data_IF_923165531308
#
_entry.id   IF_923165531308
#
_cell.length_a   1.000
_cell.length_b   1.000
_cell.length_c   1.000
_cell.angle_alpha   90.00
_cell.angle_beta   90.00
_cell.angle_gamma   90.00
#
_symmetry.space_group_name_H-M   'P 1'
#
loop_
_entity.id
_entity.type
_entity.pdbx_description
1 polymer ?
#
# COMPACT_ATOMS: atom_id res chain seq x y z
N UNK A 1 10.51 -12.73 -16.44
CA UNK A 1 10.43 -14.21 -15.67
C UNK A 1 9.01 -14.18 -15.80
N UNK A 2 8.27 -15.71 -15.96
CA UNK A 2 6.98 -16.54 -15.57
C UNK A 2 7.23 -17.25 -15.08
N UNK A 3 6.53 -17.57 -14.28
CA UNK A 3 5.71 -18.67 -13.64
C UNK A 3 4.78 -19.05 -13.49
N UNK A 4 4.18 -20.67 -13.38
CA UNK A 4 3.14 -21.15 -13.60
C UNK A 4 2.33 -21.05 -12.69
N UNK A 5 0.98 -20.76 -12.66
CA UNK A 5 0.01 -20.05 -11.19
C UNK A 5 -1.03 -20.96 -11.23
N UNK A 6 -1.45 -21.98 -10.82
CA UNK A 6 -2.82 -22.47 -10.68
C UNK A 6 -4.00 -21.65 -10.48
N UNK A 7 -5.21 -22.29 -11.22
CA UNK A 7 -6.18 -21.76 -11.03
C UNK A 7 -6.94 -21.44 -9.27
N UNK A 8 -7.27 -20.69 -9.01
CA UNK A 8 -8.49 -20.88 -8.10
C UNK A 8 -9.55 -20.99 -7.86
N UNK A 9 -10.39 -21.74 -8.05
CA UNK A 9 -11.48 -21.53 -8.25
C UNK A 9 -12.54 -21.52 -6.90
N UNK A 10 -11.92 -22.15 -5.71
CA UNK A 10 -12.87 -21.57 -4.69
C UNK A 10 -13.34 -19.87 -4.07
N UNK A 11 -13.57 -19.81 -3.36
CA UNK A 11 -14.02 -18.68 -2.55
C UNK A 11 -12.59 -17.55 -2.34
N UNK A 12 -11.67 -18.78 -2.13
CA UNK A 12 -10.18 -17.59 -2.40
C UNK A 12 -9.57 -16.93 -3.88
N UNK A 13 -10.61 -17.14 -5.13
CA UNK A 13 -10.10 -16.40 -6.13
C UNK A 13 -10.21 -15.18 -6.23
N UNK A 14 -11.68 -14.49 -5.12
CA UNK A 14 -12.06 -13.72 -4.60
C UNK A 14 -11.30 -12.47 -3.94
N UNK A 15 -10.20 -13.20 -3.57
CA UNK A 15 -9.28 -12.56 -2.94
C UNK A 15 -8.45 -11.68 -3.95
N UNK A 16 -8.50 -10.13 -4.20
CA UNK A 16 -7.43 -9.38 -4.80
C UNK A 16 -6.48 -9.83 -4.93
N UNK A 17 -5.64 -10.33 -3.64
CA UNK A 17 -3.99 -10.87 -3.60
C UNK A 17 -3.71 -12.41 -3.97
N UNK A 18 -4.85 -13.16 -4.02
CA UNK A 18 -4.49 -14.21 -4.38
C UNK A 18 -4.43 -14.29 -6.11
N UNK A 19 -3.07 -14.24 -6.94
CA UNK A 19 -3.11 -14.50 -7.91
C UNK A 19 -3.57 -15.59 -8.86
N UNK A 20 -4.10 -16.59 -8.11
CA UNK A 20 -4.49 -17.42 -9.26
C UNK A 20 -6.03 -17.35 -8.87
N UNK A 21 -6.84 -16.47 -8.40
CA UNK A 21 -8.07 -15.85 -8.63
C UNK A 21 -8.07 -15.12 -9.98
N UNK A 22 -6.55 -14.52 -10.72
CA UNK A 22 -6.59 -13.56 -11.58
C UNK A 22 -6.87 -14.87 -13.17
N UNK A 23 -6.23 -16.26 -12.87
CA UNK A 23 -5.65 -17.17 -13.56
C UNK A 23 -7.44 -18.03 -13.76
N UNK A 24 -8.27 -18.36 -12.90
CA UNK A 24 -9.34 -18.42 -12.74
C UNK A 24 -10.20 -17.82 -13.45
N UNK A 25 -10.29 -16.49 -13.17
CA UNK A 25 -11.53 -15.38 -13.72
C UNK A 25 -10.68 -15.47 -15.30
N UNK A 26 -9.30 -15.67 -15.59
CA UNK A 26 -9.36 -15.13 -17.27
C UNK A 26 -8.98 -16.39 -17.89
N UNK A 27 -9.76 -17.73 -17.55
CA UNK A 27 -9.60 -19.12 -18.16
C UNK A 27 -11.59 -18.85 -18.24
N UNK A 28 -11.81 -18.81 -17.30
CA UNK A 28 -13.59 -18.58 -17.49
C UNK A 28 -13.99 -17.57 -18.30
N UNK A 29 -13.48 -16.66 -17.72
CA UNK A 29 -13.86 -15.02 -19.11
C UNK A 29 -13.64 -15.57 -20.41
N UNK A 30 -12.33 -16.17 -20.55
CA UNK A 30 -11.49 -16.12 -21.71
C UNK A 30 -12.39 -17.40 -22.88
N UNK A 31 -13.06 -18.36 -21.94
CA UNK A 31 -14.18 -19.12 -22.82
C UNK A 31 -15.31 -18.22 -23.04
N UNK A 32 -15.72 -17.91 -22.19
CA UNK A 32 -17.27 -17.03 -22.51
C UNK A 32 -16.62 -16.18 -23.69
N UNK A 33 -15.68 -15.35 -24.01
CA UNK A 33 -15.02 -14.52 -24.84
C UNK A 33 -15.28 -15.04 -26.06
N UNK A 34 -14.73 -16.29 -25.74
CA UNK A 34 -14.59 -17.40 -27.46
C UNK A 34 -15.78 -17.38 -28.08
N UNK A 35 -17.05 -17.69 -26.72
CA UNK A 35 -18.13 -18.12 -27.53
C UNK A 35 -19.03 -16.98 -27.76
N UNK A 36 -18.81 -16.12 -27.19
CA UNK A 36 -19.53 -14.65 -27.83
C UNK A 36 -18.39 -14.26 -29.23
N UNK A 37 -17.87 -14.21 -28.91
CA UNK A 37 -17.22 -14.13 -30.65
C UNK A 37 -17.63 -14.72 -31.42
N UNK A 38 -17.95 -16.10 -31.71
CA UNK A 38 -18.28 -16.86 -32.08
C UNK A 38 -19.71 -16.70 -32.47
N UNK A 39 -20.58 -16.08 -31.54
CA UNK A 39 -21.88 -15.66 -31.45
C UNK A 39 -22.34 -14.32 -32.42
N UNK A 40 -20.82 -13.49 -31.85
CA UNK A 40 -21.33 -12.28 -32.73
C UNK A 40 -21.08 -12.07 -34.43
N UNK A 41 -19.75 -13.34 -34.71
CA UNK A 41 -19.57 -13.09 -36.05
C UNK A 41 -20.86 -13.68 -36.78
N UNK A 42 -21.26 -15.04 -35.91
CA UNK A 42 -22.61 -15.73 -36.80
C UNK A 42 -24.15 -15.14 -36.84
N UNK A 43 -24.35 -14.27 -35.77
CA UNK A 43 -25.59 -13.58 -35.21
C UNK A 43 -25.32 -12.22 -35.60
N UNK A 44 -26.36 -11.50 -36.48
CA UNK A 44 -26.52 -10.45 -36.89
C UNK A 44 -27.63 -9.55 -35.75
N UNK A 45 -27.59 -8.47 -35.06
CA UNK A 45 -28.78 -7.80 -34.07
C UNK A 45 -29.81 -7.75 -35.12
N UNK A 46 -31.22 -8.02 -34.55
CA UNK A 46 -32.16 -7.41 -35.26
C UNK A 46 -32.22 -5.41 -35.49
N UNK A 47 -32.97 -5.32 -36.52
CA UNK A 47 -33.27 -3.68 -36.62
C UNK A 47 -33.16 -2.92 -35.66
N UNK A 48 -34.18 -3.22 -34.81
CA UNK A 48 -34.48 -2.39 -33.65
C UNK A 48 -33.97 -2.18 -32.78
N UNK A 49 -33.28 -3.12 -32.47
CA UNK A 49 -31.73 -3.51 -31.80
C UNK A 49 -30.25 -3.12 -32.13
N UNK A 50 -30.32 -2.99 -33.52
CA UNK A 50 -29.21 -2.04 -34.21
C UNK A 50 -29.57 -0.67 -34.12
N UNK A 51 -30.84 -0.03 -33.95
CA UNK A 51 -30.76 1.18 -34.08
C UNK A 51 -30.97 1.85 -32.99
N UNK A 52 -31.73 0.58 -32.02
CA UNK A 52 -31.42 1.45 -30.39
C UNK A 52 -30.34 1.46 -29.92
N UNK A 53 -28.86 0.82 -30.46
CA UNK A 53 -27.80 0.94 -29.67
C UNK A 53 -27.16 1.67 -30.50
N UNK A 54 -27.45 2.52 -31.63
CA UNK A 54 -26.60 3.37 -32.44
C UNK A 54 -25.90 2.67 -33.53
N UNK A 55 -25.53 1.29 -33.95
CA UNK A 55 -24.33 0.49 -34.24
C UNK A 55 -23.45 0.73 -35.42
N UNK A 56 -24.65 2.17 -35.90
CA UNK A 56 -24.04 2.81 -37.54
C UNK A 56 -23.49 3.94 -37.35
N UNK A 57 -23.15 4.54 -36.08
CA UNK A 57 -23.04 5.89 -36.20
C UNK A 57 -21.07 5.49 -35.16
N UNK A 58 -20.57 6.12 -35.82
CA UNK A 58 -19.03 6.23 -35.00
C UNK A 58 -19.61 6.88 -33.36
N UNK A 59 -19.94 8.01 -33.62
CA UNK A 59 -20.54 8.62 -32.14
C UNK A 59 -20.89 7.55 -31.41
N UNK A 60 -21.76 6.78 -31.72
CA UNK A 60 -22.14 5.76 -30.80
C UNK A 60 -21.56 4.44 -30.22
N UNK A 61 -20.72 3.88 -31.16
CA UNK A 61 -19.81 3.32 -30.93
C UNK A 61 -17.99 3.67 -30.26
N UNK A 62 -17.70 5.43 -30.05
CA UNK A 62 -16.96 6.29 -29.65
C UNK A 62 -17.68 5.90 -27.83
N UNK A 63 -19.16 6.41 -28.04
CA UNK A 63 -19.42 6.50 -26.43
C UNK A 63 -19.12 5.36 -25.72
N UNK A 64 -19.69 3.88 -26.49
CA UNK A 64 -19.72 2.77 -25.90
C UNK A 64 -18.11 2.22 -25.45
N UNK A 65 -17.45 3.09 -26.77
CA UNK A 65 -15.89 2.77 -25.92
C UNK A 65 -15.57 3.48 -24.69
N UNK A 66 -15.67 4.94 -24.92
CA UNK A 66 -15.19 5.47 -23.89
C UNK A 66 -16.11 5.07 -22.20
N UNK A 67 -17.01 4.99 -22.75
CA UNK A 67 -17.90 3.80 -21.36
C UNK A 67 -16.89 2.74 -20.29
N UNK A 68 -16.83 2.09 -21.66
CA UNK A 68 -15.33 0.79 -21.32
C UNK A 68 -13.93 1.24 -20.43
N UNK A 69 -13.57 2.34 -21.27
CA UNK A 69 -12.67 2.66 -20.82
C UNK A 69 -13.19 4.11 -19.13
N UNK A 70 -14.09 4.22 -18.82
CA UNK A 70 -14.39 4.84 -17.80
C UNK A 70 -14.89 3.77 -16.51
N UNK A 71 -14.76 2.74 -16.98
CA UNK A 71 -14.97 1.21 -16.04
C UNK A 71 -13.64 0.96 -15.88
N UNK A 72 -12.85 0.59 -16.94
CA UNK A 72 -11.74 0.28 -16.29
C UNK A 72 -10.60 1.45 -15.28
N UNK A 73 -11.01 2.31 -16.13
CA UNK A 73 -9.99 3.50 -15.34
C UNK A 73 -10.31 3.22 -13.60
N UNK A 74 -11.59 3.07 -12.89
CA UNK A 74 -12.14 3.22 -12.15
C UNK A 74 -11.16 1.88 -11.31
N UNK A 75 -11.31 1.14 -11.88
CA UNK A 75 -10.71 -0.93 -11.53
C UNK A 75 -9.05 -0.62 -11.51
N UNK A 76 -8.75 0.29 -12.50
CA UNK A 76 -7.08 0.40 -12.28
C UNK A 76 -6.73 1.16 -11.31
N UNK A 77 -7.45 2.02 -11.12
CA UNK A 77 -7.40 3.25 -9.62
C UNK A 77 -7.41 2.46 -8.88
N UNK A 78 -8.50 1.61 -8.58
CA UNK A 78 -8.78 1.11 -7.24
C UNK A 78 -7.61 0.01 -6.76
N UNK A 79 -7.16 -0.86 -7.67
CA UNK A 79 -6.06 -1.77 -7.48
C UNK A 79 -5.17 -0.96 -7.37
N UNK A 80 -4.85 0.31 -7.55
CA UNK A 80 -3.09 0.79 -7.74
C UNK A 80 -3.96 1.34 -5.99
N UNK A 81 -4.91 1.68 -5.68
CA UNK A 81 -4.84 2.25 -4.52
C UNK A 81 -5.24 1.55 -3.04
N UNK A 82 -5.87 0.44 -3.29
CA UNK A 82 -6.14 -0.31 -2.49
C UNK A 82 -4.79 -1.64 -2.23
N UNK A 83 -4.51 -1.58 -3.22
CA UNK A 83 -3.10 -3.12 -3.74
C UNK A 83 -4.35 -4.12 -3.73
N UNK A 84 -3.60 -5.17 -4.60
CA UNK A 84 -4.03 -6.00 -5.69
C UNK A 84 -2.52 -6.97 -5.75
N UNK A 85 -2.46 -8.45 -6.28
CA UNK A 85 -1.63 -9.19 -6.50
C UNK A 85 -1.32 -8.68 -8.17
N UNK A 86 -2.00 -7.32 -8.67
CA UNK A 86 -1.39 -7.28 -10.01
C UNK A 86 -0.30 -5.63 -10.02
N UNK A 87 -0.13 -4.87 -8.36
CA UNK A 87 0.47 -3.93 -8.02
C UNK A 87 1.47 -4.44 -6.92
N UNK A 88 2.57 -5.30 -6.82
CA UNK A 88 2.78 -6.10 -6.14
C UNK A 88 4.12 -4.55 -5.55
N UNK A 89 4.48 -4.21 -4.30
CA UNK A 89 4.90 -3.34 -3.25
C UNK A 89 5.89 -3.05 -4.12
N UNK A 90 6.81 -3.99 -4.05
CA UNK A 90 8.13 -4.08 -5.14
C UNK A 90 8.54 -3.46 -6.08
N UNK A 91 7.26 -2.84 -6.66
CA UNK A 91 6.89 -2.21 -8.37
C UNK A 91 6.76 -1.00 -7.83
N UNK A 92 5.87 -0.77 -6.88
CA UNK A 92 4.79 0.70 -6.85
C UNK A 92 4.96 1.24 -5.89
N UNK A 93 5.46 0.38 -4.60
CA UNK A 93 5.38 0.58 -3.66
C UNK A 93 4.51 0.81 -2.51
N UNK A 94 4.49 1.11 -1.17
CA UNK A 94 3.40 0.48 -0.26
C UNK A 94 1.96 0.95 -0.40
N UNK A 95 0.82 1.01 0.13
CA UNK A 95 -0.28 1.58 0.01
C UNK A 95 -0.21 2.11 1.47
N UNK A 96 -1.30 3.05 1.48
CA UNK A 96 -1.68 3.89 2.57
C UNK A 96 -2.15 3.35 3.74
N UNK A 97 -2.70 1.85 3.25
CA UNK A 97 -3.25 1.00 4.05
C UNK A 97 -2.58 0.12 4.91
N UNK A 98 -1.34 0.26 4.07
CA UNK A 98 -0.30 -1.19 4.97
C UNK A 98 -0.05 -0.05 6.22
N UNK A 99 0.34 1.45 5.91
CA UNK A 99 0.66 2.41 6.74
C UNK A 99 -0.23 2.72 8.12
N UNK A 100 -1.77 2.75 7.79
CA UNK A 100 -2.92 2.80 8.64
C UNK A 100 -2.84 1.32 9.56
N UNK A 101 -2.63 0.17 8.56
CA UNK A 101 -2.86 -0.81 9.77
C UNK A 101 -1.28 -1.52 10.06
N UNK A 102 -0.68 -1.26 10.32
CA UNK A 102 0.84 -1.65 11.06
C UNK A 102 1.93 -2.42 10.27
N UNK A 103 1.08 -2.63 8.62
CA UNK A 103 1.49 -4.15 8.24
C UNK A 103 3.17 -4.66 8.75
N UNK A 104 3.78 -3.18 8.13
CA UNK A 104 5.43 -3.60 8.00
C UNK A 104 5.94 -3.16 9.08
N UNK A 105 5.47 -2.39 10.48
CA UNK A 105 6.10 -2.10 11.66
C UNK A 105 5.46 -3.90 12.52
N UNK A 106 4.02 -4.60 12.15
CA UNK A 106 4.44 -5.69 12.45
C UNK A 106 5.14 -7.11 12.30
N UNK A 107 5.87 -6.68 10.50
CA UNK A 107 6.27 -7.93 10.25
C UNK A 107 7.66 -7.06 10.77
N UNK A 108 8.21 -6.16 10.95
CA UNK A 108 9.51 -6.09 11.29
C UNK A 108 9.59 -7.03 12.80
N UNK A 109 8.50 -6.36 13.78
CA UNK A 109 8.57 -6.78 15.49
C UNK A 109 8.51 -8.67 15.23
N UNK A 110 7.93 -8.59 14.49
CA UNK A 110 8.19 -10.30 14.41
C UNK A 110 9.54 -10.79 13.92
N UNK A 111 10.33 -10.20 13.07
CA UNK A 111 11.17 -10.80 12.29
C UNK A 111 12.62 -10.56 13.24
N UNK A 112 12.12 -9.32 14.42
CA UNK A 112 13.27 -8.91 15.52
C UNK A 112 12.80 -9.52 17.01
N UNK A 113 11.72 -9.89 17.22
CA UNK A 113 11.80 -11.12 18.34
C UNK A 113 11.71 -12.69 18.07
N UNK A 114 11.53 -12.92 16.79
CA UNK A 114 12.54 -13.97 16.12
C UNK A 114 13.80 -14.54 16.29
N UNK A 115 14.51 -13.09 15.76
CA UNK A 115 16.00 -13.17 16.24
C UNK A 115 16.37 -13.06 17.39
N UNK A 116 15.59 -12.14 18.36
CA UNK A 116 15.75 -12.50 20.31
C UNK A 116 15.54 -13.88 20.84
N UNK A 117 14.16 -14.77 20.34
CA UNK A 117 14.05 -15.40 20.46
C UNK A 117 15.34 -16.73 20.03
N UNK A 118 15.69 -16.62 18.95
CA UNK A 118 17.18 -17.30 18.67
C UNK A 118 18.40 -17.09 19.33
N UNK A 119 18.24 -16.24 20.31
CA UNK A 119 19.63 -15.67 21.02
C UNK A 119 20.24 -14.52 20.47
N UNK A 120 19.83 -13.72 19.52
CA UNK A 120 20.31 -12.22 19.02
C UNK A 120 20.02 -11.19 20.09
N UNK A 121 20.94 -10.41 19.92
CA UNK A 121 21.04 -9.20 20.61
C UNK A 121 19.98 -8.29 20.06
N UNK A 122 19.19 -7.58 21.02
CA UNK A 122 18.34 -6.54 20.17
C UNK A 122 18.58 -5.36 19.21
N UNK A 123 19.91 -5.23 18.66
CA UNK A 123 20.94 -4.76 18.17
C UNK A 123 21.11 -5.36 17.30
N UNK A 124 21.30 -6.67 16.75
CA UNK A 124 21.89 -7.29 15.88
C UNK A 124 20.37 -8.11 15.31
N UNK A 125 19.38 -7.82 16.26
CA UNK A 125 18.05 -8.14 15.49
C UNK A 125 17.71 -7.16 14.16
N UNK A 126 17.31 -5.96 15.34
CA UNK A 126 17.54 -5.05 14.05
C UNK A 126 18.52 -4.50 13.10
N UNK A 127 19.56 -4.64 13.11
CA UNK A 127 20.48 -5.23 12.01
C UNK A 127 20.27 -5.59 11.02
N UNK A 128 19.66 -6.93 11.30
CA UNK A 128 18.94 -7.71 10.44
C UNK A 128 18.32 -7.61 9.28
N UNK A 129 17.54 -6.09 9.67
CA UNK A 129 16.07 -6.03 8.91
C UNK A 129 16.61 -5.43 7.55
N UNK A 130 15.91 -5.86 6.41
CA UNK A 130 16.27 -5.86 5.72
C UNK A 130 15.93 -4.23 5.05
N UNK A 131 16.73 -3.11 4.77
CA UNK A 131 16.44 -1.97 4.42
C UNK A 131 15.39 -1.72 3.49
N UNK A 132 14.60 -2.00 2.83
CA UNK A 132 13.61 -2.50 2.01
C UNK A 132 12.07 -2.29 3.02
N UNK A 133 12.47 -3.40 3.58
CA UNK A 133 11.12 -3.83 4.77
C UNK A 133 11.21 -2.22 5.61
N UNK A 134 11.88 -2.03 6.07
CA UNK A 134 12.01 -0.53 6.82
C UNK A 134 11.92 1.10 6.11
N UNK A 135 12.40 0.71 4.79
CA UNK A 135 11.56 2.02 3.81
C UNK A 135 10.45 1.51 3.82
N UNK A 136 9.48 0.97 3.70
CA UNK A 136 8.25 0.65 3.24
C UNK A 136 7.54 0.90 4.66
N UNK A 137 8.19 0.79 5.88
CA UNK A 137 7.54 1.43 7.10
C UNK A 137 7.68 2.56 7.53
N UNK A 138 8.19 3.66 6.53
CA UNK A 138 8.11 4.73 6.60
C UNK A 138 7.29 5.77 5.99
N UNK A 139 6.33 6.81 6.99
CA UNK A 139 5.37 7.68 6.66
C UNK A 139 5.57 8.14 5.67
N UNK A 140 6.79 9.14 5.45
CA UNK A 140 7.19 9.45 4.15
C UNK A 140 6.90 8.94 2.73
N UNK A 141 6.87 7.68 3.23
CA UNK A 141 7.06 6.61 1.48
C UNK A 141 5.46 6.32 1.20
N UNK A 142 4.50 7.00 1.86
CA UNK A 142 2.71 6.46 1.87
C UNK A 142 2.28 7.32 0.93
N UNK A 143 2.19 6.91 -0.26
CA UNK A 143 0.77 7.61 -0.84
C UNK A 143 -0.23 8.62 -1.00
N UNK A 144 -0.27 8.91 0.68
CA UNK A 144 -1.37 9.63 0.58
C UNK A 144 -0.07 11.04 1.55
N UNK A 145 0.80 10.69 1.58
CA UNK A 145 1.97 11.66 1.69
C UNK A 145 2.94 12.24 0.68
N UNK A 146 1.92 12.27 -0.69
CA UNK A 146 2.68 12.64 -1.93
C UNK A 146 2.04 13.64 -2.24
N UNK A 147 2.57 14.36 -3.47
CA UNK A 147 2.52 16.04 -3.47
C UNK A 147 3.11 15.98 -4.96
N UNK A 148 2.56 17.17 -5.60
CA UNK A 148 2.24 17.00 -7.18
C UNK A 148 3.92 17.51 -7.30
N UNK A 149 4.89 18.45 -6.53
CA UNK A 149 6.46 18.54 -7.00
C UNK A 149 7.24 17.90 -6.09
N UNK A 150 6.64 16.69 -5.32
CA UNK A 150 7.69 16.02 -4.41
C UNK A 150 7.93 14.95 -5.05
N UNK A 151 8.11 14.64 -6.48
CA UNK A 151 7.99 13.14 -7.08
C UNK A 151 9.82 13.50 -7.34
N UNK A 152 10.25 12.09 -7.31
CA UNK A 152 11.67 11.65 -7.10
C UNK A 152 12.51 12.63 -6.15
N UNK A 153 12.26 13.14 -5.45
CA UNK A 153 13.51 13.60 -4.50
C UNK A 153 14.23 12.29 -3.28
N UNK A 154 15.12 12.72 -3.59
CA UNK A 154 16.32 12.13 -2.81
C UNK A 154 16.23 11.80 -1.26
N UNK A 155 15.60 12.75 -0.87
CA UNK A 155 15.67 13.24 0.63
C UNK A 155 13.39 13.01 0.73
N UNK A 156 13.29 12.58 1.65
CA UNK A 156 11.66 12.43 1.51
C UNK A 156 11.24 13.77 1.99
N UNK A 157 9.69 13.92 2.51
CA UNK A 157 9.28 15.05 2.97
C UNK A 157 9.82 15.77 4.25
N UNK A 158 10.49 15.25 4.93
CA UNK A 158 10.74 15.27 6.60
C UNK A 158 12.53 15.89 6.58
N UNK A 159 13.34 15.69 5.44
CA UNK A 159 14.53 16.30 5.21
C UNK A 159 15.16 15.07 5.37
N UNK A 160 14.85 13.82 5.90
CA UNK A 160 15.79 12.90 5.77
C UNK A 160 16.12 11.96 4.48
N UNK A 161 17.64 11.64 4.24
CA UNK A 161 17.62 10.74 3.11
C UNK A 161 16.82 9.84 2.86
N UNK A 162 16.57 9.32 1.63
CA UNK A 162 15.76 7.89 1.31
C UNK A 162 16.70 7.19 1.60
N UNK A 163 16.43 6.19 2.83
CA UNK A 163 17.10 4.78 3.17
C UNK A 163 16.94 4.82 4.84
N UNK A 164 16.65 3.44 4.99
CA UNK A 164 16.79 3.21 6.57
C UNK A 164 18.70 3.52 7.46
N UNK A 165 18.37 4.55 8.38
CA UNK A 165 19.52 4.49 8.98
C UNK A 165 19.73 3.75 10.14
N UNK A 166 18.90 2.58 10.34
CA UNK A 166 18.52 1.85 11.53
C UNK A 166 18.17 2.49 12.43
N UNK A 167 17.45 1.60 13.83
CA UNK A 167 16.82 1.18 14.76
C UNK A 167 17.26 2.95 15.76
N UNK A 168 16.49 3.43 16.03
CA UNK A 168 16.73 4.88 17.02
C UNK A 168 16.23 3.59 18.39
N UNK A 169 17.26 3.71 19.38
CA UNK A 169 16.19 3.53 20.96
C UNK A 169 16.45 4.84 21.38
N UNK A 170 14.99 5.28 22.13
CA UNK A 170 14.90 6.12 23.12
C UNK A 170 14.25 5.51 24.36
N UNK A 171 15.06 5.99 25.70
CA UNK A 171 14.97 5.49 27.01
C UNK A 171 14.61 6.64 27.63
N UNK A 172 13.21 6.74 28.60
CA UNK A 172 12.89 7.70 29.86
C UNK A 172 14.40 7.97 30.97
N UNK A 173 14.36 8.77 31.79
CA UNK A 173 15.39 8.58 33.08
C UNK A 173 14.93 7.09 33.84
N UNK A 174 14.14 6.68 33.78
CA UNK A 174 13.85 5.24 34.52
C UNK A 174 14.62 4.31 33.86
N UNK A 175 14.81 4.69 32.37
CA UNK A 175 15.53 3.60 31.88
C UNK A 175 14.32 2.91 30.69
N UNK A 176 12.85 2.78 31.21
CA UNK A 176 11.69 2.38 30.27
C UNK A 176 11.99 2.79 28.88
N UNK A 177 11.88 1.59 27.50
CA UNK A 177 12.21 2.07 26.33
C UNK A 177 11.03 2.65 26.03
N UNK A 178 11.20 4.02 24.77
CA UNK A 178 10.44 4.72 24.35
C UNK A 178 10.13 4.46 22.93
N UNK A 179 8.90 4.56 22.43
CA UNK A 179 8.84 4.26 20.97
C UNK A 179 8.34 5.59 19.99
N UNK A 180 8.25 5.94 18.43
CA UNK A 180 8.07 7.07 18.18
C UNK A 180 6.42 6.86 17.47
N UNK A 181 5.87 8.02 18.43
CA UNK A 181 3.92 7.49 17.84
C UNK A 181 4.15 7.59 16.26
N UNK A 182 3.70 6.85 16.04
CA UNK A 182 2.86 6.53 14.22
C UNK A 182 2.27 7.64 13.77
N UNK A 183 2.33 8.63 12.89
CA UNK A 183 2.00 9.85 12.41
C UNK A 183 0.68 9.06 11.36
N UNK A 184 -0.47 9.79 11.60
CA UNK A 184 -1.81 9.31 11.11
C UNK A 184 -1.89 9.85 9.41
N UNK A 185 -1.83 9.41 8.26
CA UNK A 185 -1.83 9.41 7.10
C UNK A 185 -2.86 10.83 6.94
N UNK A 186 -3.67 11.11 7.74
CA UNK A 186 -4.86 12.11 7.88
C UNK A 186 -3.45 13.91 8.05
N UNK A 187 -2.58 13.89 8.88
CA UNK A 187 -1.84 14.88 8.91
C UNK A 187 -0.75 15.24 7.95
N UNK A 188 -0.61 16.63 7.86
CA UNK A 188 0.38 16.57 7.03
C UNK A 188 1.53 17.14 7.85
N UNK A 189 1.14 17.63 9.19
CA UNK A 189 2.29 18.09 10.23
C UNK A 189 1.97 17.46 11.55
N UNK A 190 2.92 16.76 11.70
CA UNK A 190 2.55 15.85 13.46
C UNK A 190 3.99 16.20 14.28
N UNK A 191 3.56 16.51 15.48
CA UNK A 191 4.74 16.49 16.39
C UNK A 191 5.21 15.44 16.45
N UNK A 192 6.96 15.04 16.79
CA UNK A 192 7.45 13.84 17.53
C UNK A 192 6.80 13.98 18.40
N UNK A 193 6.34 12.27 19.02
CA UNK A 193 5.82 12.06 20.46
C UNK A 193 6.70 10.21 20.13
N UNK A 194 6.76 10.81 21.74
CA UNK A 194 7.40 9.53 22.24
C UNK A 194 6.41 9.14 23.45
N UNK A 195 6.28 7.70 23.07
CA UNK A 195 5.33 7.36 24.13
C UNK A 195 6.06 5.71 24.53
N UNK A 196 5.67 5.49 25.56
CA UNK A 196 5.89 4.22 26.46
C UNK A 196 5.04 3.18 25.84
N UNK A 197 5.28 1.62 26.38
CA UNK A 197 4.45 0.36 25.71
C UNK A 197 2.91 0.44 26.48
N UNK A 198 2.47 1.34 27.12
CA UNK A 198 1.20 1.30 27.23
C UNK A 198 0.50 2.68 26.64
N UNK A 199 1.16 3.22 25.74
CA UNK A 199 0.43 4.39 24.95
C UNK A 199 0.79 6.14 25.56
N UNK A 200 1.29 5.96 26.59
CA UNK A 200 1.13 6.96 27.79
C UNK A 200 2.28 7.98 27.01
N UNK A 201 2.17 9.15 26.63
CA UNK A 201 3.18 10.07 26.03
C UNK A 201 4.13 10.29 27.45
N UNK A 202 5.51 10.23 26.45
CA UNK A 202 6.46 10.61 27.86
C UNK A 202 7.41 11.98 27.23
N UNK A 203 7.60 12.23 26.23
CA UNK A 203 8.05 13.40 25.65
C UNK A 203 7.72 13.42 24.39
N UNK A 204 7.77 15.17 23.62
CA UNK A 204 7.42 15.49 22.89
C UNK A 204 8.47 16.46 21.94
N UNK A 205 8.40 16.46 20.33
CA UNK A 205 8.98 17.58 19.96
C UNK A 205 7.90 18.33 19.01
N UNK A 206 7.25 18.90 20.02
CA UNK A 206 6.26 20.14 18.80
C UNK A 206 6.56 20.45 17.78
N UNK A 207 5.72 20.83 16.62
CA UNK A 207 5.90 21.71 15.61
C UNK A 207 6.27 23.26 15.57
N UNK A 208 5.20 23.87 16.91
CA UNK A 208 5.99 24.88 17.77
C UNK A 208 6.77 24.88 18.87
N UNK A 209 7.67 25.01 19.55
CA UNK A 209 8.22 25.55 20.99
C UNK A 209 6.88 26.00 21.95
N UNK A 210 6.22 26.79 21.64
CA UNK A 210 5.01 27.05 22.56
C UNK A 210 3.81 25.80 23.11
N UNK A 211 4.18 24.65 22.14
CA UNK A 211 3.19 23.71 22.58
C UNK A 211 3.62 22.80 23.21
N UNK A 212 4.83 22.96 23.54
CA UNK A 212 5.69 21.65 24.46
C UNK A 212 5.22 21.37 25.75
N UNK A 213 4.21 20.50 25.75
CA UNK A 213 4.23 19.68 27.50
C UNK A 213 4.57 18.63 27.89
N UNK A 214 5.54 18.43 27.35
CA UNK A 214 6.64 16.86 27.37
C UNK A 214 7.94 17.45 27.04
N UNK A 215 8.66 17.95 27.12
CA UNK A 215 10.05 18.03 26.85
C UNK A 215 10.82 16.91 26.92
N UNK A 216 11.88 16.83 26.17
CA UNK A 216 13.24 15.82 26.11
C UNK A 216 13.87 16.20 27.57
N UNK A 217 13.80 17.28 27.58
CA UNK A 217 14.92 17.96 29.10
C UNK A 217 14.39 17.25 30.26
N UNK A 218 12.97 17.25 30.26
CA UNK A 218 11.99 16.96 31.50
C UNK A 218 12.08 15.42 31.73
N UNK A 219 12.12 14.50 30.39
CA UNK A 219 11.97 13.07 30.99
C UNK A 219 13.06 12.22 30.33
N UNK A 220 13.89 12.65 29.40
CA UNK A 220 14.68 12.27 28.64
C UNK A 220 16.15 11.41 29.05
#
# INVERSE_FOLDING_TARGET
HVEPVAPSWGVEGFNPFNPGGIVANHIAAGLMGIIGGIFHITNRPGERLYRALKLGSLEGVLASALAAVLFVSFVVSGTMWYGSATTPVELFGPTRYQWDSGYFKTEINRRVQAAIDDGATKEEAYASIPEKLAFYDYVGNSPAKGGLFRVGALVNGDGLPTGWQGHISFQDKEGNELEVRRIPNFFENFPVILEDKEGNVRADIPFRRAEAKYSFEQTG
#
